data_IF_587359528602
#
_entry.id   IF_587359528602
#
_cell.length_a   1.000
_cell.length_b   1.000
_cell.length_c   1.000
_cell.angle_alpha   90.00
_cell.angle_beta   90.00
_cell.angle_gamma   90.00
#
_symmetry.space_group_name_H-M   'P 1'
#
loop_
_entity.id
_entity.type
_entity.pdbx_description
1 polymer ?
#
# COMPACT_ATOMS: atom_id res chain seq x y z
N UNK A 1 -69.63 -8.42 -35.49
CA UNK A 1 -68.66 -8.43 -34.80
C UNK A 1 -67.19 -7.74 -34.79
N UNK A 2 -66.38 -7.43 -34.12
CA UNK A 2 -65.02 -6.86 -33.58
C UNK A 2 -64.72 -5.47 -34.45
N UNK A 3 -64.70 -4.55 -33.61
CA UNK A 3 -63.68 -3.81 -34.00
C UNK A 3 -62.32 -4.10 -34.18
N UNK A 4 -61.40 -3.40 -34.54
CA UNK A 4 -60.22 -3.34 -34.39
C UNK A 4 -59.59 -1.99 -35.11
N UNK A 5 -58.90 -1.16 -33.96
CA UNK A 5 -58.30 0.15 -33.99
C UNK A 5 -56.33 -0.45 -34.35
N UNK A 6 -55.94 0.92 -34.53
CA UNK A 6 -54.69 1.11 -34.32
C UNK A 6 -52.96 0.51 -35.35
N UNK A 7 -52.17 1.49 -35.45
CA UNK A 7 -51.71 2.85 -35.73
C UNK A 7 -50.13 2.43 -35.95
N UNK A 8 -49.92 3.45 -36.94
CA UNK A 8 -48.67 3.86 -37.71
C UNK A 8 -47.83 4.10 -36.52
N UNK A 9 -46.78 3.83 -35.73
CA UNK A 9 -45.54 4.29 -35.66
C UNK A 9 -44.01 3.88 -35.75
N UNK A 10 -43.27 4.10 -36.84
CA UNK A 10 -41.84 4.96 -36.40
C UNK A 10 -40.89 3.47 -35.67
N UNK A 11 -40.16 3.14 -36.66
CA UNK A 11 -38.62 2.25 -36.63
C UNK A 11 -37.72 3.29 -36.14
N UNK A 12 -37.25 3.57 -34.21
CA UNK A 12 -36.06 3.24 -34.31
C UNK A 12 -35.09 2.86 -34.15
N UNK A 13 -34.38 3.33 -35.06
CA UNK A 13 -32.76 3.26 -35.41
C UNK A 13 -32.35 3.16 -34.25
N UNK A 14 -31.96 1.68 -33.44
CA UNK A 14 -31.25 1.86 -32.17
C UNK A 14 -29.59 2.17 -32.40
N UNK A 15 -29.29 3.66 -33.14
CA UNK A 15 -27.54 3.71 -32.85
C UNK A 15 -27.43 3.93 -31.70
N UNK A 16 -26.82 2.61 -31.04
CA UNK A 16 -25.73 2.46 -29.46
C UNK A 16 -24.91 3.53 -30.11
N UNK A 17 -24.96 4.37 -29.27
CA UNK A 17 -23.89 5.11 -28.44
C UNK A 17 -23.17 4.47 -27.95
N UNK A 18 -21.83 3.90 -28.17
CA UNK A 18 -20.82 3.29 -27.16
C UNK A 18 -20.18 4.51 -26.50
N UNK A 19 -20.11 4.66 -25.12
CA UNK A 19 -19.18 5.21 -24.57
C UNK A 19 -17.92 5.34 -24.82
N UNK A 20 -17.58 6.44 -25.06
CA UNK A 20 -16.23 6.42 -25.64
C UNK A 20 -15.60 7.69 -23.74
N UNK A 21 -14.96 6.33 -23.20
CA UNK A 21 -14.02 7.11 -22.10
C UNK A 21 -12.94 5.64 -21.71
N UNK A 22 -12.41 5.36 -22.37
CA UNK A 22 -11.29 4.83 -21.28
C UNK A 22 -11.41 5.61 -20.34
N UNK A 23 -11.96 6.25 -19.47
CA UNK A 23 -11.60 6.56 -18.22
C UNK A 23 -10.58 5.57 -17.34
N UNK A 24 -9.58 5.62 -16.92
CA UNK A 24 -8.88 4.90 -16.39
C UNK A 24 -9.41 4.28 -15.00
N UNK A 25 -9.31 2.88 -15.06
CA UNK A 25 -10.11 2.23 -14.20
C UNK A 25 -8.94 2.32 -13.38
N UNK A 26 -8.96 3.22 -12.07
CA UNK A 26 -8.48 2.57 -10.87
C UNK A 26 -8.27 1.46 -10.64
N UNK A 27 -7.08 0.58 -11.13
CA UNK A 27 -6.85 -0.37 -10.83
C UNK A 27 -6.79 -0.85 -9.16
N UNK A 28 -7.89 -1.34 -8.68
CA UNK A 28 -8.60 -1.69 -7.39
C UNK A 28 -7.57 -2.55 -6.51
N UNK A 29 -6.97 -3.14 -7.22
CA UNK A 29 -5.96 -3.90 -6.96
C UNK A 29 -3.88 -3.57 -6.96
N UNK A 30 -3.82 -2.13 -7.03
CA UNK A 30 -2.62 -1.88 -6.97
C UNK A 30 -2.41 -1.98 -5.07
N UNK A 31 -1.99 -3.23 -5.09
CA UNK A 31 -1.74 -3.59 -3.78
C UNK A 31 -0.41 -2.47 -3.35
N UNK A 32 -0.17 -1.75 -2.41
CA UNK A 32 0.73 -1.22 -1.91
C UNK A 32 1.85 -2.20 -2.42
N UNK A 33 3.10 -1.37 -2.62
CA UNK A 33 4.37 -2.64 -2.25
C UNK A 33 5.44 -2.30 -1.13
N UNK A 34 5.53 -3.51 -0.46
CA UNK A 34 5.97 -3.05 0.58
C UNK A 34 7.34 -2.42 0.83
N UNK A 35 7.42 -1.50 1.92
CA UNK A 35 8.67 -1.03 1.78
C UNK A 35 8.91 -0.31 3.37
N UNK A 36 10.47 -0.19 3.36
CA UNK A 36 11.03 0.34 4.04
C UNK A 36 12.36 1.29 4.11
N UNK A 37 12.17 2.36 5.19
CA UNK A 37 13.11 3.46 5.19
C UNK A 37 13.44 3.94 6.21
N UNK A 38 14.81 4.19 6.69
CA UNK A 38 15.19 4.51 7.79
C UNK A 38 15.87 6.30 7.61
N UNK A 39 15.62 6.89 8.69
CA UNK A 39 15.40 8.13 8.85
C UNK A 39 16.32 8.57 10.38
N UNK A 40 17.37 9.85 10.10
CA UNK A 40 17.84 10.30 11.54
C UNK A 40 16.83 10.78 12.23
N UNK A 41 15.97 11.44 12.03
CA UNK A 41 14.43 11.72 13.11
C UNK A 41 13.50 11.51 12.91
N UNK A 42 12.20 11.63 13.32
CA UNK A 42 10.82 11.36 13.38
C UNK A 42 10.56 12.24 11.95
N UNK A 43 10.61 13.86 12.21
CA UNK A 43 10.72 14.92 11.31
C UNK A 43 10.97 14.30 10.52
N UNK A 44 12.25 13.90 9.76
CA UNK A 44 12.65 13.65 8.13
C UNK A 44 11.84 12.21 8.07
N UNK A 45 11.57 11.02 8.98
CA UNK A 45 10.32 10.19 8.61
C UNK A 45 9.02 10.83 7.79
N UNK A 46 8.13 11.56 8.80
CA UNK A 46 7.22 12.54 8.24
C UNK A 46 7.25 13.17 7.35
N UNK A 47 8.09 14.09 6.85
CA UNK A 47 8.75 14.86 5.34
C UNK A 47 9.42 14.03 4.84
N UNK A 48 9.52 12.59 4.44
CA UNK A 48 10.62 11.80 3.61
C UNK A 48 11.70 12.41 3.13
N UNK A 49 12.49 13.36 3.86
CA UNK A 49 13.46 13.83 4.27
C UNK A 49 15.20 12.88 4.38
N UNK A 50 16.58 13.08 3.91
CA UNK A 50 17.24 12.79 4.39
C UNK A 50 17.52 10.71 4.64
N UNK A 51 16.91 10.50 4.16
CA UNK A 51 16.68 9.00 4.14
C UNK A 51 18.11 8.50 4.12
N UNK A 52 18.52 7.47 4.74
CA UNK A 52 19.72 7.10 5.42
C UNK A 52 19.87 5.27 4.58
N UNK A 53 18.52 4.78 4.76
CA UNK A 53 18.71 3.71 3.82
C UNK A 53 17.41 3.62 3.35
N UNK A 54 16.60 2.93 2.35
CA UNK A 54 15.71 2.72 1.15
C UNK A 54 15.71 0.91 0.97
N UNK A 55 14.62 0.27 1.07
CA UNK A 55 14.73 -0.76 0.90
C UNK A 55 13.17 -0.97 0.63
N UNK A 56 12.68 -1.57 -0.68
CA UNK A 56 11.70 -2.45 -0.94
C UNK A 56 11.83 -3.89 -0.56
N UNK A 57 11.51 -4.22 0.98
CA UNK A 57 11.15 -5.89 1.73
C UNK A 57 10.63 -6.68 0.32
N UNK A 58 11.39 -7.76 0.39
CA UNK A 58 10.47 -8.97 0.09
C UNK A 58 10.27 -9.70 1.33
N UNK A 59 9.28 -10.60 1.21
CA UNK A 59 8.64 -11.42 2.34
C UNK A 59 9.61 -12.37 3.20
N UNK A 60 10.03 -12.31 4.62
CA UNK A 60 10.69 -12.58 5.12
C UNK A 60 12.07 -12.63 6.02
N UNK A 61 12.71 -11.45 4.66
CA UNK A 61 14.14 -11.19 4.50
C UNK A 61 13.81 -10.23 5.69
N UNK A 62 14.87 -10.31 7.09
CA UNK A 62 15.13 -9.35 8.15
C UNK A 62 15.91 -8.14 7.96
N UNK A 63 16.14 -6.79 8.32
CA UNK A 63 16.64 -5.96 7.97
C UNK A 63 16.97 -5.09 9.33
N UNK A 64 18.18 -4.76 9.35
CA UNK A 64 18.47 -4.52 10.66
C UNK A 64 18.32 -2.94 10.52
N UNK A 65 18.15 -2.37 11.92
CA UNK A 65 17.79 -0.66 11.91
C UNK A 65 19.40 -0.40 12.31
N UNK A 66 19.82 0.35 11.22
CA UNK A 66 21.38 1.12 11.94
C UNK A 66 21.15 2.07 12.82
N UNK A 67 22.01 2.00 13.09
CA UNK A 67 22.68 2.58 15.09
C UNK A 67 22.06 4.23 14.63
N UNK A 68 22.33 4.81 13.48
CA UNK A 68 21.72 6.69 13.31
C UNK A 68 20.74 6.76 13.00
N UNK A 69 19.71 5.53 13.15
CA UNK A 69 18.64 5.83 12.74
C UNK A 69 17.65 6.00 13.51
N UNK A 70 16.97 7.49 13.94
CA UNK A 70 15.95 7.93 14.55
C UNK A 70 14.60 7.01 14.39
N UNK A 71 13.99 7.18 13.46
CA UNK A 71 12.87 6.97 13.12
C UNK A 71 13.11 5.54 11.71
N UNK A 72 12.26 5.06 11.10
CA UNK A 72 11.44 4.39 10.37
C UNK A 72 10.16 4.53 9.93
N UNK A 73 10.22 4.45 8.33
CA UNK A 73 9.12 4.17 7.87
C UNK A 73 8.65 2.69 7.53
N UNK A 74 7.82 2.05 7.39
CA UNK A 74 7.41 1.22 6.91
C UNK A 74 6.00 0.98 6.21
N UNK A 75 6.05 0.08 5.34
CA UNK A 75 4.44 -0.36 4.72
C UNK A 75 4.83 -1.80 4.50
N UNK A 76 3.81 -2.39 4.89
CA UNK A 76 3.74 -3.74 4.95
C UNK A 76 3.40 -4.14 4.03
N UNK A 77 2.35 -4.01 3.03
CA UNK A 77 2.12 -4.22 1.18
C UNK A 77 0.88 -5.29 1.51
N UNK A 78 0.23 -5.28 2.72
CA UNK A 78 -0.62 -6.75 2.83
C UNK A 78 0.49 -8.00 4.19
N UNK A 79 1.67 -7.71 4.35
CA UNK A 79 2.23 -8.86 4.86
C UNK A 79 2.18 -8.74 6.48
N UNK A 80 0.87 -9.60 6.58
CA UNK A 80 0.15 -9.74 8.05
C UNK A 80 0.45 -9.53 9.08
N UNK A 81 2.20 -10.93 9.13
CA UNK A 81 2.96 -10.92 9.79
C UNK A 81 4.04 -10.53 10.33
N UNK A 82 4.03 -8.97 9.66
CA UNK A 82 5.32 -8.17 9.76
C UNK A 82 5.55 -7.79 11.41
N UNK A 83 6.83 -7.76 11.61
CA UNK A 83 7.24 -7.36 12.81
C UNK A 83 8.42 -6.43 12.92
N UNK A 84 8.62 -5.26 13.83
CA UNK A 84 9.70 -4.60 14.20
C UNK A 84 10.17 -5.22 15.92
N UNK A 85 11.31 -5.60 15.54
CA UNK A 85 12.08 -6.53 16.79
C UNK A 85 13.19 -5.69 17.78
N UNK A 86 12.96 -5.88 18.94
CA UNK A 86 13.99 -5.78 20.02
C UNK A 86 15.41 -6.05 19.70
N UNK A 87 16.01 -6.87 19.04
CA UNK A 87 17.03 -7.49 18.69
C UNK A 87 17.52 -7.53 16.99
N UNK A 88 18.83 -7.57 16.78
CA UNK A 88 19.36 -7.98 15.64
C UNK A 88 18.94 -9.11 14.75
N UNK A 89 18.85 -9.21 13.81
CA UNK A 89 18.39 -10.41 13.09
C UNK A 89 17.24 -11.34 13.55
N UNK A 90 16.31 -9.78 13.85
CA UNK A 90 14.81 -10.79 13.79
C UNK A 90 14.65 -11.34 14.75
N UNK A 91 15.31 -11.37 15.76
CA UNK A 91 15.14 -11.62 17.10
C UNK A 91 14.85 -11.38 18.51
N UNK A 92 14.88 -12.05 19.12
CA UNK A 92 13.80 -11.45 21.12
C UNK A 92 12.18 -10.72 20.74
N UNK A 93 11.88 -10.17 21.54
CA UNK A 93 10.58 -9.14 21.87
C UNK A 93 10.16 -8.43 20.81
N UNK A 94 9.00 -8.42 20.27
CA UNK A 94 8.50 -7.87 18.79
C UNK A 94 7.28 -7.27 19.17
N UNK A 95 6.71 -6.52 18.19
CA UNK A 95 5.52 -5.56 17.84
C UNK A 95 4.80 -5.82 16.68
N UNK A 96 3.67 -6.30 16.49
CA UNK A 96 3.42 -6.51 15.27
C UNK A 96 3.36 -5.14 14.47
N UNK A 97 3.47 -5.03 12.87
CA UNK A 97 3.53 -4.20 12.21
C UNK A 97 2.07 -4.17 11.11
N UNK A 98 1.94 -3.28 10.57
CA UNK A 98 0.64 -3.49 9.94
C UNK A 98 0.32 -2.08 9.39
N UNK A 99 -0.59 -1.85 8.03
CA UNK A 99 -0.07 -0.64 7.63
C UNK A 99 1.00 -0.26 6.85
N UNK A 100 0.59 1.11 6.46
CA UNK A 100 2.07 2.32 6.17
C UNK A 100 1.80 3.18 7.26
N UNK A 101 3.63 3.24 8.10
CA UNK A 101 3.44 4.77 8.66
C UNK A 101 5.18 4.88 9.13
N UNK A 102 5.29 5.92 9.66
CA UNK A 102 6.15 6.56 10.25
C UNK A 102 6.09 6.03 11.85
N UNK A 103 7.17 5.62 12.33
CA UNK A 103 7.34 4.74 13.75
C UNK A 103 8.90 5.54 14.78
N UNK A 104 9.08 5.84 15.41
CA UNK A 104 9.95 6.15 16.29
C UNK A 104 10.81 4.53 16.17
N UNK A 105 12.35 4.30 16.34
CA UNK A 105 13.30 3.48 16.47
C UNK A 105 12.73 2.90 18.03
N UNK A 106 13.04 4.13 18.94
CA UNK A 106 13.11 3.17 20.42
C UNK A 106 14.08 2.37 20.52
N UNK A 107 13.67 0.91 20.91
CA UNK A 107 14.68 -0.39 21.08
C UNK A 107 14.57 -1.37 19.78
N UNK A 108 13.94 -1.16 18.98
CA UNK A 108 13.83 -1.71 18.05
C UNK A 108 15.28 -1.73 17.07
N UNK A 109 15.73 -2.71 16.74
CA UNK A 109 16.60 -2.96 16.14
C UNK A 109 16.73 -3.66 14.73
N UNK A 110 15.44 -4.41 14.10
CA UNK A 110 15.57 -4.96 13.28
C UNK A 110 14.12 -5.13 12.54
N UNK A 111 13.27 -5.13 11.21
CA UNK A 111 11.99 -4.92 10.78
C UNK A 111 12.09 -6.39 10.04
N UNK A 112 11.48 -7.08 10.18
CA UNK A 112 10.95 -8.60 8.97
C UNK A 112 9.26 -7.83 8.67
N UNK A 113 9.33 -7.83 7.44
CA UNK A 113 8.10 -8.15 6.68
C UNK A 113 7.33 -9.62 6.14
N UNK A 114 6.10 -10.04 6.12
CA UNK A 114 6.06 -11.71 6.05
C UNK A 114 4.65 -11.46 6.50
#
# INVERSE_FOLDING_TARGET
MKFSLFASAIGISCAAAMPSDQGQGHSLLARDKPKLNQYRTMDDCLHDRNILFHAAPSTGNCYDLDRKTGAFFYNTGGFLLSRANKDIGCAGDWIGLRGGRCMEKGDFKSVVMR
#
